data_IF_101894248887
#
_entry.id   IF_101894248887
#
_cell.length_a   1.000
_cell.length_b   1.000
_cell.length_c   1.000
_cell.angle_alpha   90.00
_cell.angle_beta   90.00
_cell.angle_gamma   90.00
#
_symmetry.space_group_name_H-M   'P 1'
#
loop_
_entity.id
_entity.type
_entity.pdbx_description
1 polymer ?
#
# COMPACT_ATOMS: atom_id res chain seq x y z
N UNK A 1 -16.65 8.05 13.15
CA UNK A 1 -15.62 6.78 12.92
C UNK A 1 -16.05 5.53 12.94
N UNK A 2 -15.87 4.54 12.01
CA UNK A 2 -16.51 3.25 12.08
C UNK A 2 -15.55 2.35 13.55
N UNK A 3 -16.92 2.02 14.06
CA UNK A 3 -15.97 1.06 15.31
C UNK A 3 -15.90 -0.37 13.71
N UNK A 4 -14.56 -1.10 14.76
CA UNK A 4 -13.82 -2.30 14.30
C UNK A 4 -14.91 -3.64 13.93
N UNK A 5 -15.98 -3.12 14.83
CA UNK A 5 -17.01 -4.36 15.26
C UNK A 5 -18.07 -3.79 14.08
N UNK A 6 -18.39 -2.98 13.05
CA UNK A 6 -19.24 -2.75 12.26
C UNK A 6 -18.26 -2.67 10.95
N UNK A 7 -17.04 -2.32 11.04
CA UNK A 7 -16.16 -2.84 9.98
C UNK A 7 -15.96 -4.58 9.35
N UNK A 8 -16.38 -5.49 10.32
CA UNK A 8 -16.35 -7.04 10.08
C UNK A 8 -17.82 -6.98 10.09
N UNK A 9 -18.81 -6.17 10.58
CA UNK A 9 -20.35 -6.42 10.14
C UNK A 9 -20.39 -6.14 8.40
N UNK A 10 -20.20 -5.27 7.94
CA UNK A 10 -19.99 -4.34 6.85
C UNK A 10 -19.12 -5.16 5.63
N UNK A 11 -18.47 -6.09 6.10
CA UNK A 11 -17.23 -6.57 4.96
C UNK A 11 -18.04 -8.29 5.02
N UNK A 12 -18.60 -8.49 6.06
CA UNK A 12 -19.45 -9.89 5.87
C UNK A 12 -20.69 -10.16 5.91
N UNK A 13 -21.65 -8.99 6.13
CA UNK A 13 -22.61 -8.83 5.21
C UNK A 13 -24.03 -9.18 6.29
N UNK A 14 -23.95 -9.27 7.73
CA UNK A 14 -24.03 -9.28 8.80
C UNK A 14 -24.79 -8.40 9.04
N UNK A 15 -26.04 -8.32 8.88
CA UNK A 15 -27.30 -7.10 9.57
C UNK A 15 -27.49 -7.58 10.78
N UNK A 16 -27.11 -7.30 11.80
CA UNK A 16 -27.75 -6.96 13.24
C UNK A 16 -28.00 -6.38 14.10
N UNK A 17 -29.55 -6.04 14.47
CA UNK A 17 -30.23 -4.36 14.53
C UNK A 17 -29.49 -3.40 16.07
N UNK A 18 -30.10 -2.60 16.02
CA UNK A 18 -30.60 -1.62 16.80
C UNK A 18 -30.38 -1.39 18.45
N UNK A 19 -29.73 -0.56 18.59
CA UNK A 19 -29.22 0.05 19.85
C UNK A 19 -28.30 1.05 20.32
N UNK A 20 -28.80 2.13 20.05
CA UNK A 20 -27.95 3.43 21.03
C UNK A 20 -28.94 4.08 21.79
N UNK A 21 -29.00 4.85 22.99
CA UNK A 21 -28.05 6.18 23.48
C UNK A 21 -27.06 5.71 24.49
N UNK A 22 -26.00 6.94 24.58
CA UNK A 22 -25.62 8.06 23.99
C UNK A 22 -24.60 8.78 25.03
N UNK A 23 -24.22 9.81 25.02
CA UNK A 23 -23.09 10.39 25.75
C UNK A 23 -21.85 10.60 25.48
N UNK A 24 -20.96 12.17 25.05
CA UNK A 24 -20.11 12.41 25.30
C UNK A 24 -19.70 13.01 26.02
N UNK A 25 -18.59 12.78 26.86
CA UNK A 25 -17.43 13.25 27.01
C UNK A 25 -16.14 13.04 27.70
N UNK A 26 -15.19 13.47 27.07
CA UNK A 26 -13.34 13.10 27.86
C UNK A 26 -12.49 12.52 27.91
N UNK A 27 -11.10 12.76 27.39
CA UNK A 27 -10.09 12.19 27.46
C UNK A 27 -9.97 11.00 26.86
N UNK A 28 -9.00 10.97 25.80
CA UNK A 28 -8.31 9.47 25.29
C UNK A 28 -7.01 8.95 25.88
N UNK A 29 -7.37 8.63 27.10
CA UNK A 29 -6.31 7.92 27.85
C UNK A 29 -6.57 6.63 27.63
N UNK A 30 -5.49 5.77 27.29
CA UNK A 30 -4.86 4.43 26.98
C UNK A 30 -5.81 3.32 27.87
N UNK A 31 -7.14 2.53 27.56
CA UNK A 31 -7.50 1.43 27.82
C UNK A 31 -8.07 0.64 26.88
N UNK A 32 -7.70 -0.31 26.49
CA UNK A 32 -7.76 -1.67 26.14
C UNK A 32 -6.46 -2.54 25.61
N UNK A 33 -5.66 -2.98 26.82
CA UNK A 33 -4.83 -3.93 26.87
C UNK A 33 -5.59 -5.01 27.64
N UNK A 34 -6.52 -6.14 26.88
CA UNK A 34 -6.44 -7.22 27.39
C UNK A 34 -7.29 -8.08 25.90
N UNK A 35 -6.32 -9.16 26.02
CA UNK A 35 -7.01 -10.08 25.19
C UNK A 35 -6.56 -10.81 23.40
N UNK A 36 -5.53 -9.92 23.14
CA UNK A 36 -5.32 -11.04 22.29
C UNK A 36 -3.75 -11.21 22.28
N UNK A 37 -3.04 -11.96 22.42
CA UNK A 37 -1.70 -12.93 22.73
C UNK A 37 -1.34 -12.66 21.02
N UNK A 38 -1.71 -12.02 19.90
CA UNK A 38 -1.46 -11.79 18.67
C UNK A 38 -0.05 -12.32 18.16
N UNK A 39 0.70 -13.31 17.75
CA UNK A 39 1.55 -13.53 17.08
C UNK A 39 2.15 -12.14 16.05
N UNK A 40 2.76 -11.05 16.50
CA UNK A 40 3.21 -10.31 15.09
C UNK A 40 3.96 -10.53 14.55
N UNK A 41 4.74 -9.82 13.23
CA UNK A 41 6.15 -10.15 12.92
C UNK A 41 7.19 -9.21 13.39
N UNK A 42 8.07 -10.11 14.03
CA UNK A 42 9.33 -9.30 14.50
C UNK A 42 10.20 -8.19 14.41
N UNK A 43 10.24 -7.35 14.62
CA UNK A 43 11.22 -6.14 14.30
C UNK A 43 12.16 -6.71 13.34
N UNK A 44 13.07 -7.50 13.24
CA UNK A 44 13.58 -7.72 11.74
C UNK A 44 12.87 -7.77 10.40
N UNK A 45 11.62 -8.08 10.53
CA UNK A 45 11.41 -7.30 8.94
C UNK A 45 11.70 -6.05 8.66
N UNK A 46 11.51 -5.09 9.97
CA UNK A 46 11.60 -3.69 9.45
C UNK A 46 13.15 -3.63 8.96
N UNK A 47 14.37 -4.36 9.58
CA UNK A 47 15.51 -4.10 9.32
C UNK A 47 15.63 -4.94 7.98
N UNK A 48 15.40 -5.68 7.44
CA UNK A 48 15.13 -6.30 6.37
C UNK A 48 14.49 -5.11 5.29
N UNK A 49 13.54 -5.02 5.32
CA UNK A 49 12.81 -3.88 4.77
C UNK A 49 13.46 -2.75 3.97
N UNK A 50 14.07 -2.31 5.00
CA UNK A 50 15.09 -0.93 4.96
C UNK A 50 16.14 -1.42 4.37
N UNK A 51 16.88 -2.37 4.92
CA UNK A 51 17.89 -3.28 3.74
C UNK A 51 18.02 -3.47 2.73
N UNK A 52 16.60 -4.41 2.30
CA UNK A 52 16.07 -4.27 0.84
C UNK A 52 15.90 -3.09 0.29
N UNK A 53 14.90 -2.11 0.52
CA UNK A 53 15.20 -0.76 -0.24
C UNK A 53 16.73 -0.25 -0.34
N UNK A 54 17.35 -0.41 0.86
CA UNK A 54 18.70 0.32 0.68
C UNK A 54 19.71 -0.45 -0.66
N UNK A 55 19.81 -1.65 -0.62
CA UNK A 55 20.57 -2.64 -1.57
C UNK A 55 19.59 -2.77 -2.61
N UNK A 56 18.94 -2.55 -2.77
CA UNK A 56 18.16 -2.71 -4.42
C UNK A 56 18.77 -2.26 -5.38
N UNK A 57 19.07 -2.35 -6.88
CA UNK A 57 19.47 -2.36 -8.33
C UNK A 57 18.66 -1.79 -8.44
N UNK A 58 19.02 0.16 -8.19
CA UNK A 58 17.44 1.28 -8.63
C UNK A 58 16.13 1.35 -8.26
N UNK A 59 15.86 2.14 -7.90
CA UNK A 59 14.69 2.63 -7.52
C UNK A 59 13.87 1.35 -7.81
N UNK A 60 13.49 0.49 -8.95
CA UNK A 60 12.48 0.07 -9.51
C UNK A 60 12.49 -1.73 -8.71
N UNK A 61 13.92 -1.75 -8.37
CA UNK A 61 13.65 -2.65 -7.25
C UNK A 61 13.77 -3.05 -5.63
N UNK A 62 13.56 -1.41 -5.18
CA UNK A 62 13.35 -0.88 -4.13
C UNK A 62 12.09 -1.06 -3.29
N UNK A 63 10.82 -1.26 -4.24
CA UNK A 63 9.71 -2.77 -4.60
C UNK A 63 9.69 -3.79 -3.35
N UNK A 64 10.55 -4.47 -3.41
CA UNK A 64 10.70 -5.74 -2.86
C UNK A 64 11.20 -5.54 -1.00
N UNK A 65 11.75 -3.95 -0.85
CA UNK A 65 12.08 -3.88 0.56
C UNK A 65 10.91 -3.29 1.20
N UNK A 66 10.27 -2.23 -0.01
CA UNK A 66 9.20 -1.50 0.83
C UNK A 66 7.59 -2.77 0.59
N UNK A 67 7.79 -3.34 0.11
CA UNK A 67 6.65 -4.73 0.55
C UNK A 67 6.60 -5.49 1.44
N UNK A 68 8.03 -5.78 2.05
CA UNK A 68 8.16 -6.01 3.20
C UNK A 68 7.67 -5.51 4.65
N UNK A 69 8.33 -3.73 4.37
CA UNK A 69 7.76 -2.96 5.47
C UNK A 69 5.89 -3.00 5.62
N UNK A 70 6.04 -2.50 4.42
CA UNK A 70 4.47 -2.91 4.11
C UNK A 70 3.59 -4.07 4.73
N UNK A 71 4.18 -4.75 4.78
CA UNK A 71 3.76 -6.15 5.43
C UNK A 71 3.80 -6.24 6.41
N UNK A 72 4.74 -6.44 7.36
CA UNK A 72 5.11 -5.53 8.62
C UNK A 72 4.11 -4.88 9.32
N UNK A 73 3.85 -3.50 9.08
CA UNK A 73 2.93 -2.70 9.13
C UNK A 73 1.29 -2.86 9.39
N UNK A 74 1.34 -3.64 8.07
CA UNK A 74 0.00 -4.31 7.71
C UNK A 74 -0.51 -4.90 8.87
N UNK A 75 0.44 -6.64 9.45
CA UNK A 75 0.27 -7.24 10.65
C UNK A 75 0.66 -6.35 11.61
N UNK A 76 1.14 -5.38 12.07
CA UNK A 76 1.11 -4.64 13.28
C UNK A 76 0.28 -3.83 13.56
N UNK A 77 -0.61 -3.21 12.70
CA UNK A 77 -1.54 -2.48 12.71
C UNK A 77 -2.82 -2.83 12.89
N UNK A 78 -3.26 -3.90 11.91
CA UNK A 78 -4.36 -5.06 12.12
C UNK A 78 -4.51 -5.98 12.78
N UNK A 79 -4.87 -6.34 13.64
CA UNK A 79 -5.33 -7.13 14.76
C UNK A 79 -5.53 -8.31 14.30
N UNK A 80 -4.80 -9.59 13.48
CA UNK A 80 -5.14 -10.31 12.74
C UNK A 80 -4.81 -11.77 13.09
N UNK A 81 -5.32 -12.65 12.67
CA UNK A 81 -4.86 -13.77 13.54
C UNK A 81 -4.08 -14.59 13.72
N UNK A 82 -3.27 -15.25 14.38
CA UNK A 82 -2.09 -15.85 14.33
C UNK A 82 -1.49 -16.42 13.08
N UNK A 83 -2.89 -17.03 12.62
CA UNK A 83 -3.02 -17.98 11.35
C UNK A 83 -2.54 -16.87 10.22
N UNK A 84 -3.10 -15.66 9.82
CA UNK A 84 -2.68 -14.85 8.59
C UNK A 84 -1.41 -14.35 9.15
N UNK A 85 -1.30 -13.80 10.18
CA UNK A 85 0.06 -13.44 10.65
C UNK A 85 1.54 -14.43 10.23
N UNK A 86 0.73 -15.76 10.33
CA UNK A 86 2.05 -16.59 9.92
C UNK A 86 2.06 -17.08 8.25
N UNK A 87 0.87 -16.90 8.09
CA UNK A 87 0.76 -16.86 6.58
C UNK A 87 1.69 -15.86 5.68
N UNK A 88 1.29 -14.36 6.35
CA UNK A 88 2.03 -13.47 5.36
C UNK A 88 3.58 -13.72 5.93
N UNK A 89 3.71 -13.98 6.70
CA UNK A 89 5.33 -14.17 6.93
C UNK A 89 5.82 -14.90 6.09
N UNK A 90 5.09 -16.44 6.01
CA UNK A 90 5.35 -17.37 5.15
C UNK A 90 5.81 -16.27 3.77
N UNK A 91 4.83 -15.85 3.22
CA UNK A 91 5.25 -15.22 1.95
C UNK A 91 6.34 -13.90 2.25
N UNK A 92 6.39 -13.27 3.11
CA UNK A 92 7.69 -12.38 3.46
C UNK A 92 9.30 -13.18 2.80
N UNK A 93 8.77 -14.08 3.98
CA UNK A 93 10.64 -14.84 3.88
C UNK A 93 10.93 -15.47 2.17
N UNK A 94 9.53 -15.75 1.72
CA UNK A 94 9.94 -16.96 0.65
C UNK A 94 10.30 -15.51 -0.44
N UNK A 95 9.48 -14.28 -0.77
CA UNK A 95 10.18 -12.90 -1.38
C UNK A 95 11.90 -12.54 -0.46
N UNK A 96 12.05 -12.67 0.82
CA UNK A 96 13.46 -12.52 0.96
C UNK A 96 14.03 -13.40 0.44
N UNK A 97 14.18 -14.99 0.04
CA UNK A 97 14.81 -16.35 0.42
C UNK A 97 15.08 -15.92 -1.63
N UNK A 98 14.05 -15.67 -2.32
CA UNK A 98 14.29 -15.41 -3.54
C UNK A 98 15.67 -14.50 -3.89
N UNK A 99 15.56 -12.97 -3.46
CA UNK A 99 15.88 -12.05 -3.43
C UNK A 99 17.14 -11.96 -2.37
N UNK A 100 17.79 -12.87 -1.44
CA UNK A 100 19.09 -13.19 -0.63
C UNK A 100 19.80 -11.92 -0.49
N UNK A 101 20.34 -11.30 -1.81
CA UNK A 101 21.98 -10.84 -2.31
C UNK A 101 21.39 -9.34 -2.11
N UNK A 102 19.77 -9.06 -2.14
CA UNK A 102 19.57 -7.62 -1.71
C UNK A 102 18.98 -7.59 -0.12
N UNK A 103 18.89 -8.29 0.15
CA UNK A 103 18.21 -8.99 1.50
C UNK A 103 19.58 -9.28 2.72
N UNK A 104 20.67 -9.04 2.19
CA UNK A 104 21.40 -9.43 3.12
C UNK A 104 21.87 -8.17 3.91
N UNK A 105 22.07 -8.38 5.42
CA UNK A 105 22.17 -7.25 5.80
C UNK A 105 23.69 -6.31 6.02
N UNK A 106 23.57 -5.21 6.23
CA UNK A 106 25.11 -4.34 6.35
C UNK A 106 25.39 -4.70 7.64
N UNK A 107 26.63 -4.89 7.17
CA UNK A 107 27.79 -5.04 8.80
C UNK A 107 28.11 -3.22 9.07
N UNK A 108 28.29 -3.54 10.47
CA UNK A 108 28.85 -2.29 11.34
C UNK A 108 28.38 -1.53 11.08
N UNK A 109 27.32 -1.49 11.37
CA UNK A 109 26.09 -0.12 11.20
C UNK A 109 26.76 0.92 12.12
N UNK A 110 26.71 2.38 12.14
CA UNK A 110 26.78 3.50 12.79
C UNK A 110 25.80 4.54 12.53
N UNK A 111 24.73 4.44 13.60
CA UNK A 111 23.38 5.28 13.46
C UNK A 111 23.73 6.64 13.86
N UNK A 112 23.21 7.24 12.91
CA UNK A 112 23.20 8.67 13.20
C UNK A 112 21.69 9.20 12.81
N UNK A 113 20.89 9.07 13.94
CA UNK A 113 19.47 9.56 14.00
C UNK A 113 18.75 10.97 13.17
N UNK A 114 19.76 11.72 13.20
CA UNK A 114 19.71 13.43 13.07
C UNK A 114 19.62 13.05 11.41
N UNK A 115 20.29 12.14 10.64
CA UNK A 115 19.51 12.31 9.33
C UNK A 115 18.68 11.63 8.71
N UNK A 116 18.06 11.16 9.46
CA UNK A 116 16.11 10.45 9.03
C UNK A 116 15.72 11.75 8.29
N UNK A 117 15.92 12.50 8.53
CA UNK A 117 15.06 14.05 7.33
C UNK A 117 15.72 13.87 6.90
N UNK A 118 16.85 13.80 5.98
CA UNK A 118 17.80 13.94 4.87
C UNK A 118 16.58 12.61 4.05
N UNK A 119 16.42 12.04 4.46
CA UNK A 119 15.34 11.01 3.60
C UNK A 119 13.79 12.05 2.67
N UNK A 120 13.16 12.35 3.51
CA UNK A 120 12.07 13.66 3.09
C UNK A 120 12.95 14.51 2.60
N UNK A 121 13.80 15.25 2.89
CA UNK A 121 14.08 16.74 2.11
C UNK A 121 15.23 16.26 1.10
N UNK A 122 15.32 14.84 0.78
CA UNK A 122 15.60 14.93 -0.64
C UNK A 122 14.78 14.83 -1.38
N UNK A 123 13.25 14.15 -0.73
CA UNK A 123 11.47 14.34 -2.18
C UNK A 123 11.79 15.15 -2.94
N UNK A 124 11.81 16.71 -2.57
CA UNK A 124 11.38 17.63 -3.41
C UNK A 124 11.62 17.48 -4.75
N UNK A 125 12.96 17.40 -5.29
CA UNK A 125 12.59 17.67 -6.82
C UNK A 125 11.73 16.25 -7.85
N UNK A 126 11.90 15.15 -6.94
CA UNK A 126 10.92 13.84 -7.45
C UNK A 126 9.31 14.68 -8.14
N UNK A 127 9.00 14.74 -6.73
CA UNK A 127 7.59 15.14 -6.55
C UNK A 127 7.06 16.80 -6.93
N UNK A 128 7.81 17.53 -7.34
CA UNK A 128 8.17 18.92 -7.59
C UNK A 128 7.16 18.87 -8.99
N UNK A 129 6.08 19.73 -9.91
CA UNK A 129 6.00 19.68 -11.04
C UNK A 129 4.96 18.35 -11.76
N UNK A 130 4.98 17.48 -11.04
CA UNK A 130 3.73 16.57 -11.27
C UNK A 130 4.07 15.04 -10.41
N UNK A 131 3.32 14.09 -11.08
CA UNK A 131 4.16 12.57 -11.33
C UNK A 131 4.77 11.95 -12.12
N UNK A 132 5.66 11.28 -11.49
CA UNK A 132 7.19 11.01 -11.91
C UNK A 132 6.60 9.13 -11.30
N UNK A 133 7.29 8.39 -12.18
CA UNK A 133 7.39 6.80 -11.94
C UNK A 133 6.11 6.49 -10.79
N UNK A 134 4.89 6.77 -11.32
CA UNK A 134 4.02 6.27 -10.90
C UNK A 134 3.74 6.78 -9.26
N UNK A 135 4.30 7.89 -8.37
CA UNK A 135 4.49 8.33 -7.44
C UNK A 135 5.65 7.44 -6.18
N UNK A 136 6.62 6.48 -6.84
CA UNK A 136 7.57 5.54 -6.08
C UNK A 136 8.09 6.85 -5.19
N UNK A 137 8.93 7.73 -5.38
CA UNK A 137 9.84 8.54 -4.77
C UNK A 137 8.65 9.00 -3.58
N UNK A 138 7.13 9.24 -3.26
CA UNK A 138 6.17 9.62 -2.29
C UNK A 138 6.59 8.10 -1.68
N UNK A 139 5.87 7.50 -2.08
CA UNK A 139 5.77 6.08 -1.44
C UNK A 139 6.90 5.78 -0.87
N UNK A 140 8.26 5.45 -0.95
CA UNK A 140 9.75 4.51 -0.86
C UNK A 140 9.79 5.85 0.46
N UNK A 141 9.57 7.67 0.44
CA UNK A 141 9.95 8.08 1.29
C UNK A 141 9.26 7.96 2.29
N UNK A 142 7.79 7.71 2.50
CA UNK A 142 6.74 7.59 3.59
C UNK A 142 6.68 6.76 4.33
N UNK A 143 7.46 5.34 3.57
CA UNK A 143 7.49 4.02 4.35
C UNK A 143 8.49 3.85 4.61
N UNK A 144 10.10 4.41 4.29
CA UNK A 144 10.97 4.26 4.87
C UNK A 144 11.59 5.07 5.98
N UNK A 145 10.95 6.35 5.69
CA UNK A 145 11.30 7.38 6.86
C UNK A 145 10.39 7.07 8.35
N UNK A 146 9.06 6.50 7.93
CA UNK A 146 8.71 5.70 9.33
C UNK A 146 9.25 4.49 10.04
N UNK A 147 9.60 3.62 8.48
CA UNK A 147 10.53 2.68 9.35
C UNK A 147 12.14 2.92 9.89
N UNK A 148 12.25 4.13 9.32
CA UNK A 148 13.71 4.73 10.17
C UNK A 148 13.39 5.16 11.52
N UNK A 149 12.40 5.53 11.89
CA UNK A 149 11.84 6.60 13.10
C UNK A 149 11.41 5.21 14.12
N UNK A 150 10.80 3.85 13.43
CA UNK A 150 10.45 3.19 14.26
C UNK A 150 11.76 2.55 14.49
N UNK A 151 12.94 1.98 13.94
CA UNK A 151 14.14 1.07 13.75
C UNK A 151 15.21 2.33 14.18
N UNK A 152 15.48 3.38 15.02
CA UNK A 152 16.59 4.75 14.91
C UNK A 152 18.07 3.63 14.33
N UNK A 153 18.35 2.65 15.04
CA UNK A 153 19.66 1.94 14.86
C UNK A 153 20.24 1.59 13.49
N UNK A 154 19.23 1.54 12.76
CA UNK A 154 18.97 1.47 11.17
C UNK A 154 19.31 2.65 10.20
N UNK A 155 19.08 4.06 11.08
CA UNK A 155 19.75 5.02 10.64
C UNK A 155 20.86 5.47 10.17
N UNK A 156 21.72 4.39 9.47
CA UNK A 156 23.17 4.47 8.79
C UNK A 156 23.21 5.63 7.92
N UNK A 157 24.12 6.30 7.65
CA UNK A 157 24.11 7.12 6.61
C UNK A 157 24.10 6.59 5.53
N UNK A 158 25.10 5.55 4.97
CA UNK A 158 24.88 4.09 3.61
C UNK A 158 23.13 3.96 3.41
N UNK A 159 22.63 3.26 4.48
CA UNK A 159 21.28 3.35 4.10
C UNK A 159 20.25 4.52 3.57
N UNK A 160 20.51 5.89 4.30
CA UNK A 160 19.97 6.94 4.01
C UNK A 160 20.28 7.49 2.36
N UNK A 161 21.70 7.61 2.65
CA UNK A 161 22.13 8.01 1.13
C UNK A 161 21.61 6.73 -0.02
N UNK A 162 21.44 5.51 0.54
CA UNK A 162 20.92 4.55 -0.72
C UNK A 162 19.37 4.90 -1.00
N UNK A 163 18.40 5.14 0.18
CA UNK A 163 16.74 6.06 -0.07
C UNK A 163 16.71 7.41 -0.95
N UNK A 164 17.73 8.05 -0.59
CA UNK A 164 17.89 9.43 -1.24
C UNK A 164 18.16 9.31 -2.61
N UNK A 165 19.27 8.31 -2.99
CA UNK A 165 19.45 7.94 -4.02
C UNK A 165 18.33 7.68 -5.32
N UNK A 166 17.03 7.06 -4.50
CA UNK A 166 16.37 6.69 -5.42
C UNK A 166 15.39 7.80 -5.61
N UNK A 167 14.94 8.80 -4.76
CA UNK A 167 14.51 9.62 -5.14
C UNK A 167 15.27 10.52 -6.32
N UNK A 168 16.60 10.68 -6.18
CA UNK A 168 17.49 11.38 -7.12
C UNK A 168 17.31 10.87 -8.65
N UNK A 169 17.12 9.36 -8.78
CA UNK A 169 17.06 8.80 -9.55
C UNK A 169 15.52 9.04 -10.64
N UNK A 170 14.33 8.75 -9.91
CA UNK A 170 12.85 9.56 -9.67
C UNK A 170 12.84 10.50 -10.76
N UNK A 171 13.56 12.18 -9.78
CA UNK A 171 13.81 13.18 -10.03
C UNK A 171 14.20 13.44 -11.58
N UNK A 172 15.07 12.22 -12.37
CA UNK A 172 15.44 12.81 -13.56
C UNK A 172 14.32 12.29 -14.70
N UNK A 173 13.12 11.54 -14.60
CA UNK A 173 11.96 11.30 -15.51
C UNK A 173 10.97 12.58 -15.45
N UNK A 174 10.93 12.80 -16.73
CA UNK A 174 9.78 13.57 -16.91
C UNK A 174 8.40 13.79 -15.84
N UNK A 175 7.68 15.03 -15.68
CA UNK A 175 6.87 14.70 -15.14
C UNK A 175 5.48 14.93 -15.72
N UNK A 176 4.28 13.57 -15.26
CA UNK A 176 2.91 13.99 -15.93
C UNK A 176 1.95 14.88 -15.28
N UNK A 177 1.65 15.82 -15.56
CA UNK A 177 0.76 16.66 -14.84
C UNK A 177 -0.81 16.38 -15.33
N UNK A 178 -1.50 16.60 -14.73
CA UNK A 178 -2.87 16.87 -14.66
C UNK A 178 -3.65 17.77 -16.17
N UNK A 179 -4.73 17.82 -16.90
CA UNK A 179 -5.21 18.24 -17.55
C UNK A 179 -5.73 19.33 -16.61
N UNK A 180 -6.77 19.33 -15.80
CA UNK A 180 -7.17 20.47 -14.96
C UNK A 180 -6.62 19.93 -13.28
N UNK A 181 -5.78 21.06 -13.29
CA UNK A 181 -5.17 20.82 -11.62
C UNK A 181 -6.54 21.62 -10.99
N UNK A 182 -6.40 20.76 -9.69
CA UNK A 182 -7.12 21.80 -8.75
C UNK A 182 -6.62 22.01 -7.17
N UNK A 183 -6.58 22.04 -6.34
CA UNK A 183 -6.12 22.29 -4.92
C UNK A 183 -6.95 21.56 -4.19
N UNK A 184 -6.65 20.43 -3.13
CA UNK A 184 -7.50 20.04 -2.31
C UNK A 184 -7.60 20.65 -0.95
N UNK A 185 -8.64 21.09 -0.23
CA UNK A 185 -8.73 22.01 0.77
C UNK A 185 -7.80 21.17 2.09
N UNK A 186 -8.05 19.92 2.22
CA UNK A 186 -7.24 19.19 3.20
C UNK A 186 -6.60 17.63 2.78
N UNK A 187 -6.25 16.92 3.28
CA UNK A 187 -5.84 15.62 3.27
C UNK A 187 -7.35 14.81 3.53
N UNK A 188 -8.21 15.18 3.79
CA UNK A 188 -9.35 14.38 3.72
C UNK A 188 -9.86 14.14 2.16
N UNK A 189 -10.07 16.01 1.77
CA UNK A 189 -10.10 16.07 0.60
C UNK A 189 -9.55 15.05 -0.60
N UNK A 190 -8.57 14.47 -0.50
CA UNK A 190 -7.66 13.91 -1.46
C UNK A 190 -8.01 12.41 -1.59
N UNK A 191 -8.07 12.02 -0.14
CA UNK A 191 -8.44 10.93 0.15
C UNK A 191 -9.67 10.45 -0.55
N UNK A 192 -10.88 11.53 -0.22
CA UNK A 192 -12.20 11.56 -1.05
C UNK A 192 -12.15 11.26 -2.56
N UNK A 193 -11.13 11.98 -3.24
CA UNK A 193 -10.65 12.44 -4.30
C UNK A 193 -10.54 10.87 -5.45
N UNK A 194 -9.54 10.07 -4.52
CA UNK A 194 -8.72 9.03 -4.49
C UNK A 194 -10.45 8.21 -4.61
N UNK A 195 -11.05 7.81 -3.60
CA UNK A 195 -12.65 7.12 -3.72
C UNK A 195 -13.89 7.52 -4.82
N UNK A 196 -13.68 8.60 -5.16
CA UNK A 196 -14.34 9.06 -6.40
C UNK A 196 -14.08 8.69 -7.92
N UNK A 197 -12.39 8.50 -7.76
CA UNK A 197 -11.62 8.09 -8.95
C UNK A 197 -11.55 6.60 -9.14
N UNK A 198 -11.56 6.39 -7.91
CA UNK A 198 -11.92 4.39 -7.86
C UNK A 198 -13.23 3.94 -8.39
N UNK A 199 -13.96 4.45 -7.74
CA UNK A 199 -15.54 4.42 -8.66
C UNK A 199 -16.25 4.27 -9.62
N UNK A 200 -14.97 5.43 -10.37
CA UNK A 200 -15.16 5.48 -12.03
C UNK A 200 -15.49 4.41 -12.61
N UNK A 201 -14.51 3.48 -12.01
CA UNK A 201 -13.90 2.21 -12.70
C UNK A 201 -14.72 1.36 -12.67
N UNK A 202 -16.62 1.43 -11.90
CA UNK A 202 -17.05 0.80 -11.65
C UNK A 202 -17.86 -0.37 -13.00
N UNK A 203 -17.70 0.51 -14.48
CA UNK A 203 -17.73 -0.55 -15.66
C UNK A 203 -16.93 -1.51 -15.74
N UNK A 204 -16.16 -1.45 -14.76
CA UNK A 204 -14.97 -2.56 -15.37
C UNK A 204 -15.14 -3.99 -14.27
N UNK A 205 -16.05 -3.65 -13.69
CA UNK A 205 -16.55 -5.25 -12.42
C UNK A 205 -16.84 -6.06 -13.04
N UNK A 206 -16.50 -6.87 -12.57
CA UNK A 206 -16.70 -8.27 -13.41
C UNK A 206 -16.00 -8.30 -14.98
N UNK A 207 -14.96 -7.97 -15.53
CA UNK A 207 -14.08 -7.42 -17.00
C UNK A 207 -12.96 -8.25 -16.75
N UNK A 208 -12.12 -8.61 -15.89
CA UNK A 208 -10.98 -8.93 -15.64
C UNK A 208 -10.31 -9.23 -16.96
N UNK A 209 -10.84 -9.23 -18.05
CA UNK A 209 -9.78 -9.20 -19.58
C UNK A 209 -9.43 -7.89 -19.88
N UNK A 210 -10.18 -6.74 -19.29
CA UNK A 210 -9.98 -5.64 -19.55
C UNK A 210 -8.90 -5.20 -18.83
N UNK A 211 -7.59 -5.06 -19.68
CA UNK A 211 -6.17 -4.50 -18.41
C UNK A 211 -5.83 -3.31 -18.85
N UNK A 212 -5.05 -2.45 -17.70
CA UNK A 212 -5.08 -0.75 -17.98
C UNK A 212 -6.09 -0.69 -16.75
N UNK A 213 -6.10 -0.56 -15.43
CA UNK A 213 -5.45 1.01 -14.84
C UNK A 213 -4.93 0.66 -13.70
N UNK A 214 -3.55 1.52 -13.40
CA UNK A 214 -3.43 1.49 -12.35
C UNK A 214 -3.30 1.73 -10.89
N UNK A 215 -4.56 0.89 -10.37
CA UNK A 215 -5.03 1.13 -9.16
C UNK A 215 -4.21 0.87 -7.90
N UNK A 216 -2.86 -0.06 -8.07
CA UNK A 216 -1.75 0.01 -6.97
C UNK A 216 -1.35 1.18 -6.33
N UNK A 217 -0.95 1.85 -7.59
CA UNK A 217 -0.58 3.36 -7.25
C UNK A 217 -1.03 4.55 -6.82
N UNK A 218 -2.21 4.27 -7.35
CA UNK A 218 -3.16 5.57 -6.80
C UNK A 218 -3.26 5.42 -5.69
N UNK A 219 -3.82 4.25 -4.78
CA UNK A 219 -3.90 3.92 -3.74
C UNK A 219 -2.92 4.30 -2.89
N UNK A 220 -1.44 3.26 -2.96
CA UNK A 220 -0.47 3.62 -2.56
C UNK A 220 0.35 5.23 -2.54
N UNK A 221 0.43 5.71 -3.27
CA UNK A 221 0.61 7.02 -3.71
C UNK A 221 -0.53 8.08 -2.45
N UNK A 222 -1.86 7.95 -2.60
CA UNK A 222 -2.43 8.60 -1.64
C UNK A 222 -2.02 8.12 -0.33
N UNK A 223 -1.92 6.98 0.15
CA UNK A 223 -1.36 6.61 1.91
C UNK A 223 -0.40 7.32 2.12
N UNK A 224 0.58 7.66 0.72
CA UNK A 224 1.85 7.72 1.14
C UNK A 224 1.81 9.43 1.85
N UNK A 225 1.33 10.11 0.74
CA UNK A 225 1.20 11.60 1.27
C UNK A 225 0.22 12.07 2.22
N UNK A 226 -0.50 10.72 2.66
CA UNK A 226 -1.21 11.44 4.23
C UNK A 226 -0.58 10.99 5.18
N UNK A 227 0.53 9.94 4.74
CA UNK A 227 1.33 9.48 5.79
C UNK A 227 2.42 10.36 5.83
N UNK A 228 3.21 11.15 4.71
CA UNK A 228 4.22 12.06 4.77
C UNK A 228 3.31 13.28 5.82
N UNK A 229 2.27 13.74 5.48
CA UNK A 229 1.77 14.71 6.22
C UNK A 229 1.65 14.31 7.81
N UNK A 230 1.39 12.88 8.05
CA UNK A 230 1.30 12.36 9.63
C UNK A 230 2.59 12.46 10.74
N UNK A 231 3.71 12.38 9.64
CA UNK A 231 5.16 12.70 10.19
C UNK A 231 5.62 13.85 10.01
N UNK A 232 4.84 14.76 9.95
CA UNK A 232 5.21 16.49 9.70
C UNK A 232 5.76 16.93 8.94
N UNK A 233 5.20 16.54 7.33
CA UNK A 233 5.61 17.07 6.65
C UNK A 233 4.61 17.57 5.39
N UNK A 234 3.47 18.34 5.56
CA UNK A 234 2.77 18.97 4.93
C UNK A 234 3.12 19.92 3.56
N UNK A 235 4.14 20.21 3.87
CA UNK A 235 4.82 20.66 2.27
C UNK A 235 5.22 19.63 1.53
N UNK A 236 5.52 18.92 2.00
CA UNK A 236 5.93 17.86 1.20
C UNK A 236 4.56 17.33 0.75
N UNK A 237 3.59 16.96 1.41
CA UNK A 237 2.14 16.73 0.72
C UNK A 237 1.58 17.32 -0.23
N UNK A 238 1.41 18.75 0.31
CA UNK A 238 0.94 19.70 -0.64
C UNK A 238 1.71 19.45 -2.16
N UNK A 239 3.33 19.33 -2.06
CA UNK A 239 3.80 19.64 -3.32
C UNK A 239 3.44 18.18 -4.07
N UNK A 240 3.07 17.48 -3.47
CA UNK A 240 2.99 16.13 -4.02
C UNK A 240 1.53 15.97 -4.31
N UNK A 241 0.63 17.07 -4.36
CA UNK A 241 -1.24 16.97 -4.58
C UNK A 241 -1.08 16.78 -6.37
N UNK A 242 -0.16 17.82 -6.95
CA UNK A 242 -0.34 17.78 -8.30
C UNK A 242 0.33 16.13 -8.91
N UNK A 243 1.05 15.92 -8.13
CA UNK A 243 0.88 14.51 -9.03
C UNK A 243 0.45 13.27 -8.76
N UNK A 244 -0.55 12.93 -7.53
CA UNK A 244 -1.49 12.57 -6.75
C UNK A 244 -2.42 12.82 -8.23
N UNK A 245 -2.77 13.96 -8.05
CA UNK A 245 -4.14 14.64 -9.42
C UNK A 245 -3.82 13.74 -10.66
N UNK A 246 -2.67 13.87 -11.57
CA UNK A 246 -1.97 13.05 -12.79
C UNK A 246 -1.92 11.77 -12.53
N UNK A 247 -2.45 11.38 -11.50
CA UNK A 247 -2.25 9.73 -11.38
C UNK A 247 -3.61 8.95 -11.42
N UNK A 248 -4.52 9.87 -10.06
CA UNK A 248 -5.83 9.51 -10.31
C UNK A 248 -6.96 10.44 -11.43
N UNK A 249 -6.44 11.35 -12.50
CA UNK A 249 -7.02 11.85 -13.61
C UNK A 249 -6.65 10.54 -14.83
N UNK A 250 -6.26 9.86 -14.80
CA UNK A 250 -6.44 8.29 -15.68
C UNK A 250 -8.02 8.05 -16.08
N UNK A 251 -8.34 7.90 -17.57
CA UNK A 251 -9.49 7.69 -18.11
C UNK A 251 -10.00 6.28 -18.06
N UNK A 252 -11.30 5.80 -17.64
CA UNK A 252 -11.92 4.61 -17.13
C UNK A 252 -11.76 3.75 -18.78
N UNK A 253 -10.74 2.98 -19.29
CA UNK A 253 -9.88 2.36 -20.89
C UNK A 253 -12.08 2.03 -20.96
N UNK A 254 -12.47 2.47 -22.76
CA UNK A 254 -13.33 2.28 -23.01
C UNK A 254 -13.08 0.61 -23.45
N UNK A 255 -14.22 -0.56 -23.38
CA UNK A 255 -14.19 -2.13 -24.21
C UNK A 255 -14.97 -2.38 -24.25
N UNK A 256 -15.65 -3.29 -25.21
CA UNK A 256 -16.17 -4.14 -25.90
C UNK A 256 -16.54 -5.57 -24.68
N UNK A 257 -18.13 -5.03 -24.47
CA UNK A 257 -18.49 -6.07 -23.36
C UNK A 257 -18.73 -7.62 -24.05
N UNK A 258 -18.83 -7.33 -25.42
CA UNK A 258 -18.69 -9.05 -26.11
C UNK A 258 -17.49 -9.30 -26.84
N UNK A 259 -16.39 -8.42 -26.51
CA UNK A 259 -14.94 -9.06 -26.27
C UNK A 259 -14.44 -9.24 -24.74
N UNK A 260 -15.38 -8.61 -23.64
CA UNK A 260 -14.83 -8.61 -22.48
C UNK A 260 -15.57 -9.70 -21.63
N UNK A 261 -16.28 -10.78 -21.81
CA UNK A 261 -17.38 -11.38 -20.87
C UNK A 261 -17.49 -11.09 -19.30
N UNK A 262 -18.53 -10.96 -18.92
CA UNK A 262 -18.47 -10.94 -17.40
C UNK A 262 -17.87 -12.44 -16.67
N UNK A 263 -17.16 -12.39 -15.62
CA UNK A 263 -16.75 -13.25 -15.14
C UNK A 263 -17.33 -13.05 -13.49
N UNK A 264 -18.00 -14.02 -12.67
CA UNK A 264 -17.66 -13.47 -11.39
C UNK A 264 -16.80 -13.22 -10.84
N UNK A 265 -17.00 -12.08 -10.05
CA UNK A 265 -16.41 -11.50 -9.28
C UNK A 265 -16.01 -12.58 -7.95
N UNK A 266 -15.09 -12.60 -7.82
CA UNK A 266 -14.79 -13.86 -6.62
C UNK A 266 -14.03 -13.42 -5.45
N UNK A 267 -13.97 -12.28 -5.31
CA UNK A 267 -13.07 -11.54 -4.29
C UNK A 267 -13.72 -10.31 -3.48
N UNK A 268 -13.77 -10.36 -2.23
CA UNK A 268 -14.27 -9.76 -1.02
C UNK A 268 -13.40 -9.46 -0.30
N UNK A 269 -13.65 -8.17 0.38
CA UNK A 269 -12.17 -7.82 1.21
C UNK A 269 -12.41 -9.06 2.73
N UNK A 270 -13.79 -9.06 3.18
CA UNK A 270 -13.95 -10.51 4.01
C UNK A 270 -13.10 -11.46 3.50
N UNK A 271 -12.98 -12.13 2.45
CA UNK A 271 -12.36 -12.68 1.34
C UNK A 271 -10.95 -13.04 1.58
N UNK A 272 -10.66 -11.45 1.03
CA UNK A 272 -8.85 -11.90 1.04
C UNK A 272 -8.29 -11.43 2.82
N UNK A 273 -9.09 -11.03 3.24
CA UNK A 273 -8.60 -10.83 4.89
C UNK A 273 -9.38 -12.37 5.70
N UNK A 274 -9.64 -13.33 5.10
CA UNK A 274 -9.91 -14.20 5.43
C UNK A 274 -8.76 -15.31 5.92
N UNK A 275 -8.67 -16.26 7.00
CA UNK A 275 -7.77 -17.35 6.75
C UNK A 275 -7.64 -18.29 5.64
N UNK A 276 -8.73 -18.29 5.45
CA UNK A 276 -9.45 -19.28 4.43
C UNK A 276 -8.10 -18.95 2.24
N UNK A 277 -8.47 -17.00 2.67
CA UNK A 277 -7.32 -16.87 1.16
C UNK A 277 -5.84 -17.27 1.29
N UNK A 278 -5.66 -16.81 2.66
CA UNK A 278 -3.93 -17.30 2.95
C UNK A 278 -3.62 -18.44 3.25
N UNK A 279 -4.42 -19.22 3.05
CA UNK A 279 -3.90 -20.49 3.39
C UNK A 279 -4.63 -21.47 1.80
N UNK A 280 -5.41 -20.84 1.50
CA UNK A 280 -5.82 -21.32 0.00
C UNK A 280 -4.28 -22.11 -0.93
N UNK A 281 -4.57 -23.34 -1.11
CA UNK A 281 -3.54 -24.10 -2.09
C UNK A 281 -3.44 -23.63 -3.63
N UNK A 282 -4.66 -23.47 -3.84
CA UNK A 282 -4.62 -22.74 -5.06
C UNK A 282 -3.62 -21.07 -5.09
N UNK A 283 -4.37 -20.38 -4.31
CA UNK A 283 -3.27 -19.33 -3.98
C UNK A 283 -1.98 -19.36 -4.00
N UNK A 284 -1.74 -20.13 -2.88
CA UNK A 284 -0.08 -20.67 -2.62
C UNK A 284 0.57 -21.25 -3.68
N UNK A 285 0.25 -22.20 -4.44
CA UNK A 285 0.23 -22.96 -5.74
C UNK A 285 0.73 -21.67 -7.02
N UNK A 286 -0.50 -20.51 -7.15
CA UNK A 286 -0.13 -19.60 -7.69
C UNK A 286 0.88 -18.89 -7.38
N UNK A 287 1.45 -18.34 -6.56
CA UNK A 287 1.96 -17.06 -6.12
C UNK A 287 3.42 -18.11 -5.66
N UNK A 288 3.70 -19.35 -5.70
CA UNK A 288 4.52 -19.62 -5.51
C UNK A 288 5.08 -20.81 -7.60
N UNK A 289 4.59 -20.36 -7.91
CA UNK A 289 5.06 -20.98 -9.35
C UNK A 289 5.98 -19.80 -10.07
N UNK A 290 7.20 -20.53 -11.01
CA UNK A 290 8.66 -19.97 -11.33
C UNK A 290 8.34 -18.61 -12.05
N UNK A 291 7.21 -18.59 -13.39
CA UNK A 291 6.87 -17.74 -13.87
C UNK A 291 6.30 -16.30 -13.03
N UNK A 292 6.14 -16.72 -12.03
CA UNK A 292 5.42 -15.52 -10.74
C UNK A 292 6.69 -14.66 -10.20
N UNK A 293 7.84 -15.67 -10.41
CA UNK A 293 9.07 -15.54 -10.11
C UNK A 293 10.33 -14.39 -11.36
N UNK A 294 9.94 -15.38 -12.14
CA UNK A 294 10.74 -15.01 -13.59
C UNK A 294 10.52 -14.30 -14.82
N UNK A 295 9.15 -14.42 -14.78
CA UNK A 295 9.02 -14.31 -16.68
C UNK A 295 7.45 -13.54 -17.50
N UNK A 296 6.69 -13.12 -16.15
CA UNK A 296 5.32 -12.68 -16.45
C UNK A 296 5.06 -11.43 -16.79
N UNK A 297 5.28 -11.00 -17.94
CA UNK A 297 5.26 -8.86 -18.07
C UNK A 297 4.59 -8.51 -16.98
N UNK A 298 3.31 -9.05 -16.55
CA UNK A 298 2.65 -8.42 -14.84
C UNK A 298 3.26 -9.41 -13.67
N UNK A 299 4.50 -9.93 -14.13
CA UNK A 299 5.27 -11.08 -13.09
C UNK A 299 5.64 -10.98 -11.63
N UNK A 300 5.44 -9.48 -11.39
CA UNK A 300 5.64 -9.30 -10.10
C UNK A 300 5.16 -8.50 -8.91
N UNK A 301 3.35 -9.56 -9.01
CA UNK A 301 2.99 -8.73 -7.76
C UNK A 301 2.94 -9.10 -6.63
N UNK A 302 2.96 -10.63 -6.11
CA UNK A 302 3.40 -10.80 -5.00
C UNK A 302 4.98 -11.02 -4.55
N UNK A 303 5.52 -10.81 -5.91
CA UNK A 303 7.45 -11.20 -5.64
C UNK A 303 7.73 -9.69 -5.37
N UNK A 304 7.28 -8.65 -5.90
CA UNK A 304 7.20 -6.79 -6.13
C UNK A 304 6.33 -7.29 -4.62
N UNK A 305 6.09 -7.31 -4.02
CA UNK A 305 5.29 -7.16 -3.19
C UNK A 305 4.51 -5.92 -3.27
N UNK A 306 3.62 -5.83 -4.44
CA UNK A 306 2.64 -4.73 -4.80
C UNK A 306 0.92 -4.93 -3.75
N UNK A 307 1.04 -6.43 -3.73
CA UNK A 307 -0.29 -6.64 -3.04
C UNK A 307 -0.35 -6.54 -1.64
N UNK A 308 0.65 -6.67 -0.54
CA UNK A 308 1.07 -6.12 0.31
C UNK A 308 1.12 -4.53 0.96
N UNK A 309 1.35 -3.75 0.05
CA UNK A 309 1.37 -2.50 -0.68
C UNK A 309 -0.36 -1.26 -0.61
N UNK A 310 -0.42 -2.49 -1.06
CA UNK A 310 -2.21 -2.31 -1.58
C UNK A 310 -2.89 -2.35 -0.43
N UNK A 311 -2.90 -3.64 0.31
CA UNK A 311 -3.70 -3.89 1.33
C UNK A 311 -3.31 -3.19 2.55
N UNK A 312 -2.05 -3.17 2.97
CA UNK A 312 -1.75 -1.92 3.87
C UNK A 312 -2.14 -0.17 3.63
N UNK A 313 -2.12 -0.17 2.66
CA UNK A 313 -2.22 1.33 2.12
C UNK A 313 -4.24 1.43 2.09
N UNK A 314 -4.72 0.70 1.65
CA UNK A 314 -6.32 0.60 1.61
C UNK A 314 -6.72 0.46 2.71
N UNK A 315 -6.17 -0.71 3.72
CA UNK A 315 -6.88 -0.89 5.18
C UNK A 315 -6.78 0.85 5.92
N UNK A 316 -5.45 1.39 5.40
CA UNK A 316 -6.06 2.91 6.18
C UNK A 316 -6.65 4.18 5.80
N UNK A 317 -6.73 3.88 4.42
CA UNK A 317 -7.40 5.11 3.84
C UNK A 317 -9.20 4.57 4.01
N UNK A 318 -9.42 3.24 4.00
CA UNK A 318 -11.25 2.73 4.34
C UNK A 318 -11.57 3.51 5.50
N UNK A 319 -10.97 3.62 6.79
CA UNK A 319 -11.12 4.11 7.78
C UNK A 319 -11.27 5.59 7.41
N UNK A 320 -11.72 6.30 6.82
CA UNK A 320 -11.55 7.64 6.66
C UNK A 320 -12.70 7.96 5.59
N UNK A 321 -13.52 6.95 5.23
CA UNK A 321 -14.99 7.20 4.12
C UNK A 321 -16.26 7.16 5.22
N UNK A 322 -16.90 7.65 5.11
CA UNK A 322 -17.97 7.82 5.71
C UNK A 322 -19.07 7.05 5.45
N UNK A 323 -19.28 6.96 3.38
CA UNK A 323 -20.27 6.18 2.83
C UNK A 323 -19.59 4.77 2.61
N UNK A 324 -20.40 4.04 3.47
CA UNK A 324 -20.14 2.88 3.12
C UNK A 324 -20.28 1.91 1.98
N UNK A 325 -21.79 2.80 1.21
CA UNK A 325 -21.61 1.60 -0.30
C UNK A 325 -20.68 2.18 -0.84
N UNK A 326 -20.10 3.36 -0.97
CA UNK A 326 -18.59 3.93 -1.74
C UNK A 326 -17.60 3.01 -1.39
N UNK A 327 -17.31 2.32 -0.01
CA UNK A 327 -16.23 2.13 0.17
C UNK A 327 -16.54 0.65 -0.40
N UNK A 328 -17.28 -0.30 0.05
CA UNK A 328 -18.63 -1.80 -0.20
C UNK A 328 -17.99 -1.50 -2.33
N UNK A 329 -18.30 -0.66 -2.67
CA UNK A 329 -17.79 -0.41 -4.37
C UNK A 329 -16.35 -0.51 -4.60
N UNK A 330 -15.60 0.47 -4.21
CA UNK A 330 -14.10 0.53 -4.20
C UNK A 330 -13.25 -0.97 -3.84
N UNK A 331 -13.95 -1.72 -2.71
CA UNK A 331 -13.46 -2.44 -2.24
C UNK A 331 -13.41 -4.02 -3.40
N UNK A 332 -14.93 -3.51 -3.78
CA UNK A 332 -14.66 -4.94 -5.08
C UNK A 332 -13.96 -5.02 -6.08
N UNK A 333 -14.16 -3.16 -6.62
CA UNK A 333 -13.31 -2.72 -7.86
C UNK A 333 -11.48 -3.04 -7.75
N UNK A 334 -11.24 -2.74 -6.24
CA UNK A 334 -9.66 -2.67 -6.64
C UNK A 334 -9.26 -4.32 -5.97
N UNK A 335 -9.74 -5.17 -5.38
CA UNK A 335 -9.83 -6.59 -4.76
C UNK A 335 -9.62 -7.47 -5.89
N UNK A 336 -11.00 -7.17 -7.02
CA UNK A 336 -11.43 -8.12 -8.28
C UNK A 336 -9.69 -7.89 -8.96
N UNK A 337 -9.37 -6.62 -9.11
CA UNK A 337 -8.11 -6.60 -10.04
C UNK A 337 -6.72 -6.43 -8.99
N UNK A 338 -6.97 -6.48 -7.75
CA UNK A 338 -5.52 -6.23 -7.03
C UNK A 338 -5.88 -8.22 -6.61
N UNK A 339 -6.53 -8.72 -6.90
CA UNK A 339 -6.28 -10.62 -6.46
C UNK A 339 -6.32 -11.65 -7.36
N UNK A 340 -6.71 -10.88 -9.19
CA UNK A 340 -6.76 -11.94 -10.11
C UNK A 340 -5.35 -11.41 -10.51
N UNK A 341 -4.69 -12.04 -10.60
CA UNK A 341 -3.88 -12.26 -11.45
C UNK A 341 -4.07 -12.13 -13.57
N UNK A 342 -5.02 -12.01 -13.72
CA UNK A 342 -4.70 -12.35 -15.15
C UNK A 342 -5.16 -10.80 -15.73
N UNK A 343 -5.38 -10.13 -15.11
CA UNK A 343 -6.38 -8.39 -14.91
C UNK A 343 -5.42 -7.28 -14.93
N UNK A 344 -4.07 -7.72 -14.23
CA UNK A 344 -2.94 -6.63 -13.75
C UNK A 344 -2.70 -5.80 -15.10
N UNK A 345 -2.75 -4.83 -15.29
CA UNK A 345 -2.12 -3.87 -16.17
C UNK A 345 -1.72 -2.94 -15.62
N UNK A 346 -0.18 -2.76 -15.44
CA UNK A 346 0.64 -1.98 -15.25
C UNK A 346 1.83 -1.50 -15.71
#
# INVERSE_FOLDING_TARGET
MLDRREFVQLSAGIIGGLGIPGVFDGAVAAADANGASGTSLDTSYLEQGLTGMARSKGWFNAHLGAAVLAGYYMCRENRFSDAIVTSIRTQLDALIQAHQQQFTPFQNLQADESRVNDVPTSLQPAIEGGLRAHGHAAIYTAISVRALRDAPHMADPRIINRLCGHNGQIAKKEPKVPESPTNYVDTQAMIQALFDSLARFKPLLGHPSVTRPNFTHMTTHTEALMTLETLGFPELTQTGHLGHQAHISEPVPDFDPAEHPLEECRSTLADVMSDEFWQSEENLTAWNKPWALKTSPNGYWLAFGHLFKVLYSYHRLIGRIEDKEQVRLVSRILLERTVNPHVQGG
#
